data_IF_381932496853
#
_entry.id   IF_381932496853
#
_cell.length_a   1.000
_cell.length_b   1.000
_cell.length_c   1.000
_cell.angle_alpha   90.00
_cell.angle_beta   90.00
_cell.angle_gamma   90.00
#
_symmetry.space_group_name_H-M   'P 1'
#
loop_
_entity.id
_entity.type
_entity.pdbx_description
1 polymer ?
#
# COMPACT_ATOMS: atom_id res chain seq x y z
N UNK A 1 -17.93 -29.97 35.46
CA UNK A 1 -18.04 -29.26 33.93
C UNK A 1 -17.48 -27.74 33.60
N UNK A 2 -16.06 -27.46 34.20
CA UNK A 2 -15.45 -26.45 34.12
C UNK A 2 -14.27 -26.69 33.37
N UNK A 3 -13.70 -27.79 32.71
CA UNK A 3 -12.47 -28.04 31.74
C UNK A 3 -12.60 -27.31 30.68
N UNK A 4 -13.39 -27.74 29.75
CA UNK A 4 -13.88 -26.83 28.82
C UNK A 4 -13.77 -26.07 28.30
N UNK A 5 -13.73 -24.76 29.00
CA UNK A 5 -13.80 -23.33 28.73
C UNK A 5 -12.47 -22.32 28.61
N UNK A 6 -11.27 -23.27 29.24
CA UNK A 6 -10.07 -22.88 29.20
C UNK A 6 -9.04 -23.14 27.90
N UNK A 7 -9.76 -24.42 27.30
CA UNK A 7 -8.82 -24.82 26.09
C UNK A 7 -9.58 -24.00 24.79
N UNK A 8 -10.63 -23.26 24.89
CA UNK A 8 -11.01 -23.04 23.31
C UNK A 8 -9.96 -21.31 23.77
N UNK A 9 -9.97 -20.62 24.08
CA UNK A 9 -9.24 -19.65 24.55
C UNK A 9 -7.77 -19.23 23.93
N UNK A 10 -6.91 -20.54 24.65
CA UNK A 10 -5.09 -20.68 24.26
C UNK A 10 -5.35 -21.27 22.55
N UNK A 11 -6.83 -21.62 21.86
CA UNK A 11 -6.60 -21.81 20.41
C UNK A 11 -6.95 -20.62 19.49
N UNK A 12 -7.42 -20.02 20.27
CA UNK A 12 -8.26 -18.65 19.05
C UNK A 12 -6.63 -17.90 19.37
N UNK A 13 -6.25 -17.23 20.65
CA UNK A 13 -4.62 -16.61 20.31
C UNK A 13 -3.58 -17.29 19.57
N UNK A 14 -3.55 -18.33 19.08
CA UNK A 14 -2.60 -19.00 18.48
C UNK A 14 -2.94 -18.43 17.34
N UNK A 15 -4.08 -18.74 16.70
CA UNK A 15 -4.62 -18.23 15.57
C UNK A 15 -4.40 -17.04 15.01
N UNK A 16 -5.08 -16.18 15.77
CA UNK A 16 -5.33 -14.44 15.84
C UNK A 16 -3.61 -13.75 15.90
N UNK A 17 -2.89 -14.72 16.27
CA UNK A 17 -1.23 -14.67 16.03
C UNK A 17 -0.35 -15.09 15.03
N UNK A 18 -0.78 -16.03 14.04
CA UNK A 18 -0.42 -16.73 13.45
C UNK A 18 -0.99 -15.78 12.11
N UNK A 19 -2.18 -15.08 12.17
CA UNK A 19 -3.00 -14.63 10.71
C UNK A 19 -2.56 -12.69 11.17
N UNK A 20 -1.82 -12.24 12.35
CA UNK A 20 -1.40 -10.90 12.28
C UNK A 20 -0.14 -11.23 11.82
N UNK A 21 0.92 -12.05 11.85
CA UNK A 21 2.30 -12.29 11.72
C UNK A 21 2.24 -12.47 10.23
N UNK A 22 1.16 -13.37 9.65
CA UNK A 22 0.85 -13.32 7.99
C UNK A 22 0.97 -12.22 7.52
N UNK A 23 -0.26 -11.70 7.88
CA UNK A 23 -1.16 -9.83 7.35
C UNK A 23 0.29 -8.92 7.43
N UNK A 24 1.02 -9.07 8.50
CA UNK A 24 2.40 -8.01 8.63
C UNK A 24 3.76 -8.85 7.21
N UNK A 25 3.50 -10.13 7.10
CA UNK A 25 4.81 -10.53 5.98
C UNK A 25 4.38 -9.92 4.75
N UNK A 26 2.81 -10.02 4.99
CA UNK A 26 2.38 -9.79 3.22
C UNK A 26 2.84 -7.89 3.13
N UNK A 27 1.84 -7.35 3.89
CA UNK A 27 2.56 -5.70 4.27
C UNK A 27 3.69 -5.35 3.58
N UNK A 28 4.93 -5.86 4.39
CA UNK A 28 5.90 -5.98 4.24
C UNK A 28 6.71 -6.46 2.55
N UNK A 29 6.21 -7.16 2.34
CA UNK A 29 6.49 -7.93 0.84
C UNK A 29 5.75 -6.92 -0.11
N UNK A 30 4.78 -6.27 0.15
CA UNK A 30 4.26 -5.62 -1.01
C UNK A 30 5.08 -3.88 -0.60
N UNK A 31 5.22 -3.94 0.37
CA UNK A 31 6.18 -2.33 0.18
C UNK A 31 7.47 -2.25 -0.14
N UNK A 32 8.25 -3.74 0.24
CA UNK A 32 9.56 -4.28 0.21
C UNK A 32 9.38 -4.56 -1.82
N UNK A 33 8.61 -4.66 -2.38
CA UNK A 33 8.27 -4.89 -3.78
C UNK A 33 8.59 -3.34 -4.35
N UNK A 34 7.65 -2.43 -3.66
CA UNK A 34 7.70 -1.09 -4.11
C UNK A 34 8.72 -0.31 -4.06
N UNK A 35 9.28 -0.42 -2.71
CA UNK A 35 11.04 -0.08 -2.49
C UNK A 35 12.58 -0.46 -3.33
N UNK A 36 11.77 -1.35 -3.65
CA UNK A 36 12.59 -2.30 -4.52
C UNK A 36 12.55 -1.85 -5.57
N UNK A 37 11.74 -1.19 -6.41
CA UNK A 37 11.13 -1.01 -7.60
C UNK A 37 12.52 0.57 -7.69
N UNK A 38 11.36 1.12 -6.86
CA UNK A 38 12.38 2.31 -6.38
C UNK A 38 13.64 2.46 -6.28
N UNK A 39 14.47 1.54 -5.54
CA UNK A 39 15.72 1.69 -5.97
C UNK A 39 16.39 1.20 -6.96
N UNK A 40 15.85 0.40 -7.90
CA UNK A 40 16.33 0.09 -8.96
C UNK A 40 16.01 1.23 -9.82
N UNK A 41 15.08 1.70 -10.07
CA UNK A 41 14.83 3.11 -10.63
C UNK A 41 16.06 4.22 -10.64
N UNK A 42 16.43 4.34 -8.87
CA UNK A 42 17.26 5.40 -8.75
C UNK A 42 18.76 4.52 -9.34
N UNK A 43 18.92 3.49 -9.16
CA UNK A 43 20.58 2.86 -9.39
C UNK A 43 20.56 2.79 -10.89
N UNK A 44 19.35 2.53 -11.27
CA UNK A 44 19.61 2.78 -13.66
C UNK A 44 19.62 4.20 -13.94
N UNK A 45 19.51 4.90 -13.21
CA UNK A 45 19.27 6.48 -13.17
C UNK A 45 18.24 6.16 -14.82
N UNK A 46 17.29 6.59 -15.20
CA UNK A 46 16.41 6.09 -16.91
C UNK A 46 16.59 7.99 -17.26
N UNK A 47 16.28 7.99 -18.01
CA UNK A 47 15.97 9.08 -18.69
C UNK A 47 14.76 9.57 -18.28
N UNK A 48 13.91 10.81 -17.86
CA UNK A 48 12.98 11.53 -16.93
C UNK A 48 12.01 10.25 -17.44
N UNK A 49 11.44 9.78 -16.44
CA UNK A 49 10.24 8.89 -16.47
C UNK A 49 9.08 9.49 -16.22
N UNK A 50 8.06 9.86 -16.63
CA UNK A 50 6.72 9.98 -16.43
C UNK A 50 6.48 10.14 -14.94
N UNK A 51 5.59 10.84 -14.33
CA UNK A 51 4.96 10.47 -13.39
C UNK A 51 3.77 9.52 -13.69
N UNK A 52 3.00 9.73 -14.40
CA UNK A 52 1.98 8.37 -15.03
C UNK A 52 2.50 6.37 -14.95
N UNK A 53 3.68 6.72 -15.16
CA UNK A 53 4.23 5.57 -15.77
C UNK A 53 5.10 5.08 -14.53
N UNK A 54 5.59 6.19 -13.56
CA UNK A 54 6.03 5.50 -12.10
C UNK A 54 4.89 5.14 -10.90
N UNK A 55 3.90 5.55 -11.20
CA UNK A 55 2.39 5.38 -10.86
C UNK A 55 2.13 3.91 -11.30
N UNK A 56 2.04 3.49 -12.57
CA UNK A 56 1.66 2.79 -13.47
C UNK A 56 2.60 1.22 -12.67
N UNK A 57 3.78 1.59 -12.39
CA UNK A 57 4.66 0.55 -12.53
C UNK A 57 4.60 0.14 -10.64
N UNK A 58 4.19 1.63 -9.91
CA UNK A 58 3.87 1.39 -8.34
C UNK A 58 2.83 0.55 -7.91
N UNK A 59 2.06 0.32 -9.15
CA UNK A 59 1.08 -0.84 -8.96
C UNK A 59 1.07 -1.89 -9.45
N UNK A 60 1.23 -2.02 -10.56
CA UNK A 60 1.98 -3.32 -11.43
C UNK A 60 3.00 -4.09 -11.08
N UNK A 61 3.89 -4.06 -10.66
CA UNK A 61 4.91 -4.70 -9.75
C UNK A 61 4.41 -5.23 -8.14
N UNK A 62 3.72 -4.86 -7.75
CA UNK A 62 3.40 -5.06 -6.30
C UNK A 62 2.15 -5.86 -6.50
N UNK A 63 1.28 -5.69 -7.98
CA UNK A 63 0.18 -7.10 -8.50
C UNK A 63 1.04 -8.45 -8.44
N UNK A 64 2.00 -7.99 -9.42
CA UNK A 64 2.45 -9.39 -10.05
C UNK A 64 2.90 -9.87 -8.83
N UNK A 65 3.73 -9.46 -7.54
CA UNK A 65 4.32 -10.14 -6.68
C UNK A 65 3.34 -10.76 -5.29
N UNK A 66 1.94 -9.97 -5.33
CA UNK A 66 0.93 -10.33 -4.69
C UNK A 66 0.40 -11.43 -5.42
N UNK A 67 -0.07 -11.67 -7.03
CA UNK A 67 -0.16 -12.60 -7.51
C UNK A 67 0.24 -14.08 -7.27
N UNK A 68 1.75 -13.92 -7.55
CA UNK A 68 2.94 -14.33 -7.80
C UNK A 68 2.82 -15.58 -6.24
N UNK A 69 2.99 -14.43 -5.28
CA UNK A 69 3.18 -15.40 -3.66
C UNK A 69 1.91 -15.95 -2.86
N UNK A 70 0.74 -15.34 -3.61
CA UNK A 70 -0.24 -15.65 -3.07
C UNK A 70 -0.86 -17.50 -3.87
N UNK A 71 -0.25 -17.69 -5.14
CA UNK A 71 -0.27 -19.00 -5.94
C UNK A 71 0.67 -19.46 -4.92
N UNK A 72 1.78 -19.63 -4.45
CA UNK A 72 2.82 -20.38 -3.90
C UNK A 72 1.92 -20.72 -2.30
N UNK A 73 1.57 -19.51 -1.75
CA UNK A 73 0.76 -19.48 -0.17
C UNK A 73 -0.43 -19.00 -0.01
N UNK A 74 -0.86 -19.88 0.35
CA UNK A 74 -2.90 -19.42 0.06
C UNK A 74 -3.32 -18.53 1.39
N UNK A 75 -3.01 -17.53 1.86
CA UNK A 75 -3.19 -16.74 2.31
C UNK A 75 -4.45 -15.49 2.07
N UNK A 76 -5.60 -15.75 2.78
CA UNK A 76 -6.56 -14.53 2.57
C UNK A 76 -6.12 -13.27 3.20
N UNK A 77 -4.86 -13.25 3.83
CA UNK A 77 -4.61 -12.17 4.87
C UNK A 77 -3.84 -11.11 3.66
N UNK A 78 -3.43 -11.58 2.58
CA UNK A 78 -2.88 -11.01 1.87
C UNK A 78 -3.41 -9.87 0.65
N UNK A 79 -5.15 -10.62 0.72
CA UNK A 79 -6.07 -9.56 0.15
C UNK A 79 -6.73 -8.28 0.74
N UNK A 80 -6.36 -8.57 2.50
CA UNK A 80 -6.89 -6.91 3.14
C UNK A 80 -5.64 -6.30 3.03
N UNK A 81 -4.41 -6.25 3.01
CA UNK A 81 -3.23 -5.94 2.84
C UNK A 81 -3.57 -4.44 2.32
N UNK A 82 -4.94 -3.66 1.28
CA UNK A 82 -4.98 -2.39 0.92
C UNK A 82 -5.58 -1.49 2.02
N UNK A 83 -6.52 -2.01 2.84
CA UNK A 83 -6.28 -1.91 4.16
C UNK A 83 -5.38 -0.68 4.51
N UNK A 84 -3.99 -1.22 4.85
CA UNK A 84 -2.84 -0.54 5.18
C UNK A 84 -2.47 0.86 4.16
N UNK A 85 -2.99 0.51 3.19
CA UNK A 85 -2.51 1.83 2.08
C UNK A 85 -3.54 2.89 2.43
N UNK A 86 -4.97 2.42 2.44
CA UNK A 86 -5.99 3.62 2.97
C UNK A 86 -5.60 4.32 4.65
N UNK A 87 -5.42 3.48 5.49
CA UNK A 87 -5.22 4.28 6.53
C UNK A 87 -3.73 5.00 6.38
N UNK A 88 -3.25 4.50 5.72
CA UNK A 88 -1.23 5.47 5.35
C UNK A 88 -2.26 6.77 4.73
N UNK A 89 -2.51 6.75 3.90
CA UNK A 89 -3.24 7.65 3.20
C UNK A 89 -4.12 8.54 3.53
N UNK A 90 -4.92 8.20 4.78
CA UNK A 90 -5.50 8.88 5.71
C UNK A 90 -4.53 9.42 6.58
N UNK A 91 -3.68 8.84 7.10
CA UNK A 91 -2.66 9.38 7.60
C UNK A 91 -2.37 10.84 7.52
N UNK A 92 -1.42 10.58 6.37
CA UNK A 92 -0.98 11.74 5.18
C UNK A 92 -1.73 12.69 4.83
N UNK A 93 -2.74 12.49 4.74
CA UNK A 93 -3.98 13.21 4.07
C UNK A 93 -4.36 14.49 5.71
N UNK A 94 -4.31 13.71 6.41
CA UNK A 94 -4.48 14.61 7.46
C UNK A 94 -3.14 15.93 8.18
N UNK A 95 -2.23 15.24 7.79
CA UNK A 95 -0.99 15.27 8.33
C UNK A 95 -1.04 16.94 7.68
N UNK A 96 -0.98 16.68 5.90
CA UNK A 96 -1.21 17.79 4.79
C UNK A 96 -1.79 18.67 5.24
N UNK A 97 -2.71 18.29 5.29
CA UNK A 97 -4.37 19.34 6.05
C UNK A 97 -3.91 20.46 7.41
N UNK A 98 -2.99 19.69 8.02
CA UNK A 98 -2.46 20.44 9.24
C UNK A 98 -1.01 20.99 9.12
N UNK A 99 -0.22 21.32 8.28
CA UNK A 99 0.62 21.83 7.66
C UNK A 99 0.81 22.87 7.29
N UNK A 100 0.73 24.15 7.74
CA UNK A 100 0.89 25.27 6.27
C UNK A 100 1.19 24.93 5.20
N UNK A 101 0.89 25.99 4.11
CA UNK A 101 1.45 25.74 3.01
C UNK A 101 2.29 27.00 2.74
N UNK A 102 3.48 26.48 2.17
CA UNK A 102 4.91 26.96 2.23
C UNK A 102 4.65 28.15 1.38
N UNK A 103 4.99 29.69 1.54
CA UNK A 103 5.14 30.58 1.29
C UNK A 103 4.94 31.13 -0.65
N UNK A 104 4.97 30.47 -1.36
CA UNK A 104 4.78 30.88 -2.70
C UNK A 104 3.70 29.87 -3.47
N UNK A 105 3.10 28.73 -2.97
CA UNK A 105 2.39 27.98 -3.77
C UNK A 105 0.66 27.73 -3.16
N UNK A 106 0.15 28.01 -2.13
CA UNK A 106 -1.34 28.09 -1.74
C UNK A 106 -1.88 28.82 -0.37
N UNK A 107 -1.76 30.38 -0.24
CA UNK A 107 -2.10 31.12 1.17
C UNK A 107 -3.07 31.10 1.45
N UNK A 108 -4.25 30.63 0.13
CA UNK A 108 -5.60 30.82 0.21
C UNK A 108 -6.33 29.30 -0.53
N UNK A 109 -5.41 27.90 -0.76
CA UNK A 109 -6.58 26.89 -1.16
C UNK A 109 -7.35 26.23 -0.48
N UNK A 110 -8.06 25.69 -0.51
CA UNK A 110 -9.13 25.03 0.10
C UNK A 110 -8.45 23.64 0.44
N UNK A 111 -8.92 23.45 1.46
CA UNK A 111 -8.59 21.52 1.54
C UNK A 111 -8.14 20.65 0.28
N UNK A 112 -9.74 20.55 -0.42
CA UNK A 112 -9.21 19.32 -1.67
C UNK A 112 -8.15 19.75 -2.39
N UNK A 113 -8.02 20.95 -2.74
CA UNK A 113 -6.86 21.86 -3.74
C UNK A 113 -5.66 21.34 -3.28
N UNK A 114 -5.14 21.50 -1.57
CA UNK A 114 -3.56 21.26 -0.95
C UNK A 114 -3.70 19.83 -1.01
N UNK A 115 -4.62 19.12 -0.85
CA UNK A 115 -4.53 17.38 -1.14
C UNK A 115 -4.65 17.38 -2.56
N UNK A 116 -5.21 17.71 -3.27
CA UNK A 116 -4.84 17.33 -4.75
C UNK A 116 -3.37 17.49 -5.16
N UNK A 117 -3.07 19.01 -4.89
CA UNK A 117 -1.69 19.17 -5.64
C UNK A 117 -0.56 18.41 -4.68
N UNK A 118 -0.68 17.90 -3.33
CA UNK A 118 0.03 17.52 -2.72
C UNK A 118 0.30 15.86 -2.91
N UNK A 119 -0.80 15.23 -3.67
CA UNK A 119 -0.72 13.55 -3.62
C UNK A 119 -1.15 13.26 -5.42
N UNK A 120 -1.52 14.55 -5.86
CA UNK A 120 -1.88 13.86 -7.39
C UNK A 120 -0.39 14.81 -7.90
N UNK A 121 0.68 15.77 -7.51
CA UNK A 121 1.49 16.74 -8.01
C UNK A 121 2.34 16.49 -9.46
N UNK A 122 0.92 16.39 -10.36
CA UNK A 122 1.27 16.46 -11.90
C UNK A 122 1.53 18.15 -12.62
N UNK A 123 2.40 18.70 -12.70
CA UNK A 123 3.71 18.16 -12.99
C UNK A 123 3.94 20.01 -12.69
N UNK A 124 3.19 20.52 -11.59
CA UNK A 124 3.80 21.65 -10.57
C UNK A 124 4.14 21.20 -9.03
N UNK A 125 5.31 22.15 -8.32
CA UNK A 125 5.80 21.88 -7.07
C UNK A 125 4.56 22.09 -6.04
N UNK A 126 4.47 21.05 -5.42
CA UNK A 126 3.23 21.19 -4.32
C UNK A 126 3.83 22.38 -3.05
N UNK A 127 4.78 22.69 -2.75
CA UNK A 127 5.82 23.21 -2.05
C UNK A 127 5.55 22.64 -0.71
N UNK A 128 4.84 21.89 -0.60
CA UNK A 128 4.68 21.35 1.16
C UNK A 128 6.05 20.00 1.10
N UNK A 129 6.25 19.74 -0.06
CA UNK A 129 7.14 18.50 -0.20
C UNK A 129 7.31 18.35 -1.53
N UNK A 130 8.53 18.50 -1.47
CA UNK A 130 9.04 19.31 -3.23
C UNK A 130 9.66 18.46 -3.64
N UNK A 131 8.29 17.46 -4.52
CA UNK A 131 8.33 16.34 -5.38
C UNK A 131 7.80 15.45 -4.53
N UNK A 132 7.79 14.90 -3.42
CA UNK A 132 8.02 14.07 -2.27
C UNK A 132 6.10 13.59 -1.99
N UNK A 133 5.49 14.59 -2.27
CA UNK A 133 4.17 13.96 -1.84
C UNK A 133 3.68 12.88 -1.92
N UNK A 134 3.78 12.67 -3.88
CA UNK A 134 3.39 11.07 -4.11
C UNK A 134 4.27 10.36 -3.46
N UNK A 135 5.49 10.13 -3.43
CA UNK A 135 6.00 9.04 -3.39
C UNK A 135 5.65 8.71 -1.97
N UNK A 136 5.81 9.81 -0.96
CA UNK A 136 5.27 9.41 0.66
C UNK A 136 3.72 9.23 0.21
N UNK A 137 2.62 9.54 -0.23
CA UNK A 137 1.55 9.36 -0.15
C UNK A 137 1.15 8.38 -0.94
N UNK A 138 0.63 8.61 -2.08
CA UNK A 138 -0.08 7.82 -2.82
C UNK A 138 0.54 6.78 -3.63
N UNK A 139 1.79 6.59 -4.01
CA UNK A 139 2.62 5.16 -4.24
C UNK A 139 3.03 4.09 -3.74
N UNK A 140 2.46 4.73 -2.06
CA UNK A 140 3.06 3.21 -1.33
C UNK A 140 0.96 2.86 -1.02
N UNK A 141 0.37 3.96 -0.80
CA UNK A 141 -0.99 3.45 -1.12
C UNK A 141 -1.24 2.16 -2.50
N UNK A 142 -0.74 2.80 -3.44
CA UNK A 142 -1.18 2.25 -5.01
C UNK A 142 -1.09 1.06 -5.05
N UNK A 143 0.61 0.54 -4.68
CA UNK A 143 1.08 -0.54 -3.62
C UNK A 143 0.63 -1.43 -3.43
N UNK A 144 0.01 -1.15 -2.08
CA UNK A 144 -0.44 -1.77 -0.91
C UNK A 144 -2.04 -2.07 -1.97
N UNK A 145 -2.68 -1.63 -2.65
CA UNK A 145 -3.90 -1.80 -3.44
C UNK A 145 -3.55 -2.61 -4.68
N UNK A 146 -2.52 -2.46 -4.92
CA UNK A 146 -2.21 -3.19 -6.54
C UNK A 146 -1.27 -4.82 -6.17
N UNK A 147 -0.87 -5.32 -4.57
CA UNK A 147 -0.62 -6.10 -4.31
C UNK A 147 -2.48 -6.99 -3.76
N UNK A 148 -3.38 -6.15 -3.21
CA UNK A 148 -4.16 -7.07 -2.83
C UNK A 148 -5.07 -7.52 -3.67
N UNK A 149 -5.14 -6.61 -4.78
CA UNK A 149 -5.58 -6.57 -5.87
C UNK A 149 -4.91 -8.29 -6.83
N UNK A 150 -3.79 -8.00 -6.97
CA UNK A 150 -2.90 -9.56 -7.47
C UNK A 150 -3.36 -10.44 -6.76
N UNK A 151 -2.99 -10.86 -5.00
CA UNK A 151 -3.80 -11.50 -4.22
C UNK A 151 -4.73 -12.28 -4.56
N UNK A 152 -5.56 -11.05 -4.61
CA UNK A 152 -7.59 -12.10 -5.14
C UNK A 152 -7.48 -12.15 -6.31
N UNK A 153 -6.77 -11.88 -7.35
CA UNK A 153 -6.75 -12.74 -8.80
C UNK A 153 -6.28 -14.05 -8.64
N UNK A 154 -5.07 -14.30 -7.54
CA UNK A 154 -4.66 -15.43 -7.35
C UNK A 154 -5.77 -16.37 -6.67
N UNK A 155 -6.54 -16.15 -5.69
CA UNK A 155 -7.41 -16.70 -5.02
C UNK A 155 -8.60 -17.20 -5.86
N UNK A 156 -9.42 -16.30 -6.77
CA UNK A 156 -10.36 -16.32 -7.46
C UNK A 156 -10.18 -17.78 -8.59
N UNK A 157 -8.92 -17.83 -9.14
CA UNK A 157 -8.78 -18.55 -9.93
C UNK A 157 -8.33 -20.16 -9.75
N UNK A 158 -8.74 -20.35 -8.51
CA UNK A 158 -8.83 -21.71 -7.88
C UNK A 158 -10.10 -22.04 -8.64
N UNK A 159 -10.22 -23.30 -9.61
CA UNK A 159 -11.58 -24.00 -9.90
C UNK A 159 -11.83 -24.79 -8.31
N UNK A 160 -13.19 -24.66 -7.91
CA UNK A 160 -13.53 -25.21 -6.46
C UNK A 160 -13.41 -26.93 -6.99
N UNK A 161 -12.44 -27.26 -6.47
CA UNK A 161 -12.42 -28.55 -6.94
C UNK A 161 -12.43 -29.07 -5.35
N UNK A 162 -13.49 -29.70 -5.02
CA UNK A 162 -13.63 -30.94 -3.76
C UNK A 162 -14.01 -30.01 -2.61
N UNK A 163 -15.32 -29.69 -2.39
CA UNK A 163 -15.93 -30.14 -0.92
C UNK A 163 -17.02 -31.54 -1.33
#
# INVERSE_FOLDING_TARGET
MQSSMYTDEGKNDSRLSGQAVSFFLHTMLALGSWLGLMLLGYFLNPPAISQPLILAFSMLVPLAVGNIVTRFRQDEMAALVWLVGLIWLLIISLWILDMPTGPNECFQCGATEKLARTLLSLPKPSGLIDNDGPFLGTWPAVALAGYSIGARFALRRRPRSDR
#
